data_IF_500200999991
#
_entry.id   IF_500200999991
#
_cell.length_a   1.000
_cell.length_b   1.000
_cell.length_c   1.000
_cell.angle_alpha   90.00
_cell.angle_beta   90.00
_cell.angle_gamma   90.00
#
_symmetry.space_group_name_H-M   'P 1'
#
loop_
_entity.id
_entity.type
_entity.pdbx_description
1 polymer ?
#
# COMPACT_ATOMS: atom_id res chain seq x y z
N UNK A 1 -27.32 36.27 3.62
CA UNK A 1 -25.82 35.92 2.77
C UNK A 1 -25.59 34.85 1.81
N UNK A 2 -24.82 35.33 0.65
CA UNK A 2 -24.80 34.74 -0.70
C UNK A 2 -23.63 33.78 -0.19
N UNK A 3 -23.96 32.16 -0.56
CA UNK A 3 -23.35 31.21 0.38
C UNK A 3 -22.78 30.01 -0.92
N UNK A 4 -22.71 31.55 -2.30
CA UNK A 4 -22.02 30.14 -3.03
C UNK A 4 -20.10 30.83 -3.39
N UNK A 5 -19.50 29.89 -3.15
CA UNK A 5 -18.05 29.86 -2.91
C UNK A 5 -17.45 30.27 -1.49
N UNK A 6 -18.00 29.93 -0.70
CA UNK A 6 -17.15 29.38 0.44
C UNK A 6 -16.07 28.30 0.25
N UNK A 7 -14.67 28.56 0.52
CA UNK A 7 -13.77 27.42 0.93
C UNK A 7 -13.55 27.61 2.32
N UNK A 8 -13.38 26.30 2.50
CA UNK A 8 -13.03 25.96 4.33
C UNK A 8 -11.94 25.04 3.91
N UNK A 9 -10.85 25.55 4.62
CA UNK A 9 -9.47 24.44 5.07
C UNK A 9 -9.81 23.90 6.21
N UNK A 10 -9.57 22.55 6.29
CA UNK A 10 -9.97 21.50 7.39
C UNK A 10 -8.81 20.64 7.65
N UNK A 11 -8.12 21.37 8.96
CA UNK A 11 -6.80 20.43 9.26
C UNK A 11 -7.24 19.30 10.33
N UNK A 12 -6.93 17.91 9.85
CA UNK A 12 -7.45 16.82 10.28
C UNK A 12 -6.76 16.64 12.19
N UNK A 13 -6.96 16.41 13.00
CA UNK A 13 -6.38 15.74 13.81
C UNK A 13 -7.21 14.96 15.05
N UNK A 14 -6.66 14.10 15.79
CA UNK A 14 -7.30 13.10 16.43
C UNK A 14 -8.38 13.27 16.84
N UNK A 15 -8.37 14.33 18.39
CA UNK A 15 -9.48 14.92 19.17
C UNK A 15 -10.22 15.80 18.55
N UNK A 16 -9.70 16.72 17.89
CA UNK A 16 -10.09 18.16 17.27
C UNK A 16 -9.43 18.50 15.99
N UNK A 17 -10.04 18.83 14.94
CA UNK A 17 -10.05 19.53 13.60
C UNK A 17 -9.98 21.10 14.11
N UNK A 18 -9.03 21.70 12.77
CA UNK A 18 -9.03 23.24 12.75
C UNK A 18 -9.92 23.67 11.56
N UNK A 19 -10.62 24.71 11.50
CA UNK A 19 -11.36 24.84 10.21
C UNK A 19 -10.85 26.75 10.18
N UNK A 20 -10.82 27.10 8.60
CA UNK A 20 -10.45 28.28 8.81
C UNK A 20 -11.44 28.11 7.37
N UNK A 21 -12.29 28.86 7.58
CA UNK A 21 -13.58 29.50 5.78
C UNK A 21 -12.84 30.87 5.71
N UNK A 22 -13.19 30.93 4.18
CA UNK A 22 -12.68 31.85 3.43
C UNK A 22 -13.75 32.27 2.53
N UNK A 23 -14.44 33.53 2.41
CA UNK A 23 -15.24 34.26 1.89
C UNK A 23 -14.78 34.24 0.16
N UNK A 24 -15.56 34.54 -0.44
CA UNK A 24 -14.83 34.67 -2.02
C UNK A 24 -13.99 35.86 -2.61
N UNK A 25 -13.45 37.06 -1.87
CA UNK A 25 -12.49 37.68 -1.25
C UNK A 25 -11.16 36.75 -1.07
N UNK A 26 -11.55 35.66 -0.25
CA UNK A 26 -10.27 35.41 -0.21
C UNK A 26 -10.09 35.59 1.71
N UNK A 27 -11.01 36.30 2.24
CA UNK A 27 -10.80 37.01 3.57
C UNK A 27 -11.96 35.94 4.62
N UNK A 28 -11.07 35.96 5.50
CA UNK A 28 -11.39 34.99 6.63
C UNK A 28 -12.56 35.14 7.72
N UNK A 29 -13.14 34.42 6.95
CA UNK A 29 -14.88 34.57 7.97
C UNK A 29 -14.58 34.22 9.31
N UNK A 30 -14.00 33.05 9.19
CA UNK A 30 -14.15 32.11 10.80
C UNK A 30 -12.85 31.34 10.79
N UNK A 31 -12.54 31.29 12.06
CA UNK A 31 -11.89 30.05 12.45
C UNK A 31 -11.86 29.43 13.79
N UNK A 32 -12.27 27.88 13.79
CA UNK A 32 -12.63 27.33 14.62
C UNK A 32 -11.99 26.15 15.10
N UNK A 33 -12.36 25.47 16.26
CA UNK A 33 -11.45 24.16 16.63
C UNK A 33 -12.73 22.94 16.85
N UNK A 34 -13.10 22.00 16.19
CA UNK A 34 -14.17 21.04 16.06
C UNK A 34 -13.67 19.80 16.59
N UNK A 35 -14.57 19.62 17.36
CA UNK A 35 -14.07 18.16 18.23
C UNK A 35 -14.67 17.43 16.98
N UNK A 36 -13.50 16.00 17.05
CA UNK A 36 -13.49 15.23 16.08
C UNK A 36 -14.67 13.88 16.32
N UNK A 37 -15.86 15.01 15.56
CA UNK A 37 -16.96 13.71 16.08
C UNK A 37 -17.95 13.82 14.98
N UNK A 38 -18.44 12.83 14.56
CA UNK A 38 -19.66 12.87 13.20
C UNK A 38 -20.69 14.12 13.65
N UNK A 39 -21.40 14.07 14.77
CA UNK A 39 -22.26 15.03 15.17
C UNK A 39 -21.87 16.71 14.98
N UNK A 40 -20.61 16.92 15.50
CA UNK A 40 -20.22 18.65 15.52
C UNK A 40 -19.44 18.80 13.86
N UNK A 41 -19.08 17.98 13.48
CA UNK A 41 -18.67 18.07 11.79
C UNK A 41 -20.04 18.15 11.05
N UNK A 42 -21.40 17.53 11.58
CA UNK A 42 -22.21 17.54 10.56
C UNK A 42 -23.11 19.06 10.82
N UNK A 43 -22.96 19.54 11.95
CA UNK A 43 -23.38 20.79 12.69
C UNK A 43 -22.46 21.63 11.79
N UNK A 44 -21.47 21.70 11.76
CA UNK A 44 -20.26 22.42 11.25
C UNK A 44 -20.81 22.78 9.82
N UNK A 45 -20.72 21.71 9.39
CA UNK A 45 -21.21 21.51 7.30
C UNK A 45 -22.50 22.19 7.34
N UNK A 46 -23.87 22.29 8.39
CA UNK A 46 -24.95 22.89 7.88
C UNK A 46 -24.53 24.39 8.02
N UNK A 47 -23.97 24.88 8.56
CA UNK A 47 -23.43 26.54 8.80
C UNK A 47 -23.24 27.33 7.61
N UNK A 48 -22.23 26.56 6.62
CA UNK A 48 -21.82 26.83 5.55
C UNK A 48 -21.87 26.25 4.37
N UNK A 49 -23.47 25.66 3.75
CA UNK A 49 -24.19 24.78 2.81
C UNK A 49 -23.61 25.00 1.45
N UNK A 50 -23.26 24.16 0.74
CA UNK A 50 -22.85 24.00 -0.67
C UNK A 50 -20.82 24.53 -0.70
N UNK A 51 -19.79 25.04 0.12
CA UNK A 51 -19.32 25.25 0.37
C UNK A 51 -18.22 24.13 -0.15
N UNK A 52 -17.00 24.84 -0.48
CA UNK A 52 -15.76 23.13 -1.21
C UNK A 52 -14.85 23.78 -0.13
N UNK A 53 -14.70 22.23 0.38
CA UNK A 53 -14.30 21.40 1.64
C UNK A 53 -12.80 21.34 1.71
N UNK A 54 -11.57 21.63 1.88
CA UNK A 54 -10.07 21.10 1.34
C UNK A 54 -9.84 20.75 2.67
N UNK A 55 -9.27 19.09 2.83
CA UNK A 55 -9.06 18.73 4.09
C UNK A 55 -7.14 17.68 3.19
N UNK A 56 -6.05 17.68 3.90
CA UNK A 56 -5.09 17.17 3.34
C UNK A 56 -5.40 15.39 3.76
N UNK A 57 -4.78 14.25 3.12
CA UNK A 57 -4.62 12.59 3.32
C UNK A 57 -4.28 12.51 4.43
N UNK A 58 -4.63 11.84 5.55
CA UNK A 58 -4.60 11.72 6.64
C UNK A 58 -5.39 10.03 7.13
N UNK A 59 -5.25 9.59 8.57
CA UNK A 59 -5.91 8.81 8.98
C UNK A 59 -7.79 8.82 8.69
N UNK A 60 -8.16 10.36 9.02
CA UNK A 60 -9.04 10.58 9.68
C UNK A 60 -9.52 11.11 7.84
N UNK A 61 -9.02 11.54 6.89
CA UNK A 61 -10.17 12.03 5.89
C UNK A 61 -10.65 11.16 4.87
N UNK A 62 -10.54 9.56 4.89
CA UNK A 62 -11.11 8.77 4.69
C UNK A 62 -13.09 8.63 4.98
N UNK A 63 -13.32 8.64 6.08
CA UNK A 63 -14.41 8.99 6.45
C UNK A 63 -15.16 10.95 6.79
N UNK A 64 -14.02 11.36 7.14
CA UNK A 64 -14.89 13.04 7.28
C UNK A 64 -15.15 13.11 5.41
N UNK A 65 -14.32 12.98 4.54
CA UNK A 65 -14.23 13.57 3.12
C UNK A 65 -16.11 13.26 2.75
N UNK A 66 -15.79 11.72 3.41
CA UNK A 66 -17.53 11.22 2.60
C UNK A 66 -18.70 11.50 3.67
N UNK A 67 -18.74 11.47 4.98
CA UNK A 67 -19.30 12.81 5.63
C UNK A 67 -19.79 13.62 5.03
N UNK A 68 -18.70 14.80 4.61
CA UNK A 68 -19.00 16.37 4.38
C UNK A 68 -19.65 15.97 2.23
N UNK A 69 -19.03 15.26 2.09
CA UNK A 69 -19.40 15.30 0.62
C UNK A 69 -21.08 14.69 0.64
N UNK A 70 -21.73 13.29 1.40
CA UNK A 70 -22.80 13.52 1.87
C UNK A 70 -23.89 14.65 2.46
N UNK A 71 -22.76 16.10 3.05
CA UNK A 71 -23.99 17.01 3.06
C UNK A 71 -24.13 17.91 2.02
N UNK A 72 -23.84 17.90 1.02
CA UNK A 72 -23.24 18.29 -0.03
C UNK A 72 -22.53 19.54 -0.69
N UNK A 73 -21.37 19.17 0.29
CA UNK A 73 -19.84 19.88 0.50
C UNK A 73 -19.05 19.09 -1.09
N UNK A 74 -18.45 20.37 -2.29
CA UNK A 74 -17.25 19.61 -2.54
C UNK A 74 -16.40 19.43 -1.87
N UNK A 75 -15.59 18.44 -2.43
CA UNK A 75 -14.45 17.99 -1.18
C UNK A 75 -13.37 17.49 -2.25
N UNK A 76 -12.14 18.31 -1.61
CA UNK A 76 -11.29 18.15 -2.34
C UNK A 76 -9.96 17.80 -1.05
N UNK A 77 -9.29 16.39 -1.61
CA UNK A 77 -7.91 15.53 -0.64
C UNK A 77 -7.23 16.50 -1.03
N UNK A 78 -6.44 16.69 -0.61
CA UNK A 78 -5.55 17.56 -0.95
C UNK A 78 -3.93 16.02 -0.30
N UNK A 79 -2.96 15.84 -1.56
CA UNK A 79 -2.02 14.89 -1.59
C UNK A 79 -0.44 15.53 -0.94
N UNK A 80 -0.21 14.97 1.27
CA UNK A 80 0.45 15.31 1.62
C UNK A 80 1.69 15.38 1.29
N UNK A 81 2.18 14.37 0.31
CA UNK A 81 3.27 14.11 -0.03
C UNK A 81 3.71 15.14 -1.27
N UNK A 82 2.69 15.66 -2.11
CA UNK A 82 2.88 17.01 -2.47
C UNK A 82 2.87 18.27 -2.15
N UNK A 83 2.08 18.30 -0.93
CA UNK A 83 2.17 19.98 0.13
C UNK A 83 3.25 20.52 0.43
N UNK A 84 4.35 20.01 -0.20
CA UNK A 84 5.30 21.00 0.76
C UNK A 84 5.51 22.16 1.39
N UNK A 85 5.02 23.14 0.50
CA UNK A 85 4.61 24.54 1.14
C UNK A 85 4.02 24.50 2.28
N UNK A 86 3.16 23.33 3.00
CA UNK A 86 2.84 23.60 4.19
C UNK A 86 3.50 22.58 5.53
N UNK A 87 4.18 21.37 4.87
CA UNK A 87 5.23 20.95 5.42
C UNK A 87 6.72 21.75 5.75
N UNK A 88 6.77 22.42 5.30
CA UNK A 88 8.17 23.30 5.58
C UNK A 88 7.88 24.44 6.32
N UNK A 89 6.93 24.52 6.76
CA UNK A 89 6.72 26.53 7.62
C UNK A 89 7.34 25.73 9.11
N UNK A 90 8.81 26.93 9.71
CA UNK A 90 9.31 26.82 10.86
C UNK A 90 8.44 27.23 12.05
N UNK A 91 6.83 27.79 11.60
CA UNK A 91 6.18 28.56 12.70
C UNK A 91 4.69 27.09 12.31
N UNK A 92 4.95 26.01 12.67
CA UNK A 92 3.53 24.88 12.10
C UNK A 92 2.77 24.92 13.44
N UNK A 93 1.89 25.10 12.68
CA UNK A 93 0.56 25.02 13.47
C UNK A 93 -0.80 24.91 12.70
N UNK A 94 -1.52 23.83 13.64
CA UNK A 94 -3.02 23.40 12.79
C UNK A 94 -3.78 24.72 11.94
N UNK A 95 -3.96 26.08 13.02
CA UNK A 95 -4.96 26.56 12.41
C UNK A 95 -3.82 27.66 11.01
N UNK A 96 -2.89 27.64 10.92
CA UNK A 96 -1.68 28.09 9.75
C UNK A 96 -2.14 27.18 8.35
N UNK A 97 -2.30 25.52 8.89
CA UNK A 97 -2.51 24.33 8.31
C UNK A 97 -3.73 24.84 7.20
N UNK A 98 -4.88 24.93 8.36
CA UNK A 98 -6.18 24.90 7.98
C UNK A 98 -6.10 26.20 7.07
N UNK A 99 -5.59 27.05 7.68
CA UNK A 99 -5.75 28.53 6.80
C UNK A 99 -4.77 28.61 5.37
N UNK A 100 -4.11 27.28 5.02
CA UNK A 100 -3.04 27.07 4.18
C UNK A 100 -3.99 26.58 2.85
N UNK A 101 -4.49 25.42 3.94
CA UNK A 101 -5.25 24.43 2.59
C UNK A 101 -6.57 24.99 1.89
N UNK A 102 -7.27 26.18 2.90
CA UNK A 102 -8.17 26.92 2.73
C UNK A 102 -7.95 27.93 1.09
N UNK A 103 -6.76 28.46 1.32
CA UNK A 103 -6.25 29.42 0.60
C UNK A 103 -5.77 28.73 -0.78
N UNK A 104 -4.96 27.49 -0.80
CA UNK A 104 -4.56 26.39 -1.87
C UNK A 104 -5.82 26.17 -2.38
N UNK A 105 -6.45 25.81 -1.61
CA UNK A 105 -7.67 25.19 -2.68
C UNK A 105 -9.11 26.09 -3.24
N UNK A 106 -8.50 27.77 -2.79
CA UNK A 106 -9.69 28.69 -3.79
C UNK A 106 -8.75 29.40 -4.95
N UNK A 107 -7.39 29.31 -4.78
CA UNK A 107 -6.33 29.79 -5.43
C UNK A 107 -5.91 28.68 -7.20
N UNK A 108 -5.94 27.49 -6.37
CA UNK A 108 -5.65 26.57 -7.48
C UNK A 108 -6.00 25.28 -7.22
N UNK A 109 -6.89 24.25 -7.41
CA UNK A 109 -6.98 23.01 -7.03
C UNK A 109 -6.04 22.08 -7.45
N UNK A 110 -5.51 22.23 -8.61
CA UNK A 110 -4.75 21.52 -9.21
C UNK A 110 -3.26 21.73 -8.10
N UNK A 111 -2.61 22.75 -7.51
CA UNK A 111 -1.72 22.62 -6.45
C UNK A 111 -1.56 21.91 -5.63
N UNK A 112 -2.75 21.20 -4.88
CA UNK A 112 -3.21 20.03 -4.49
C UNK A 112 -3.01 19.11 -4.67
N UNK A 113 -3.00 18.64 -5.98
CA UNK A 113 -3.06 17.35 -6.84
C UNK A 113 -3.57 16.16 -5.63
N UNK A 114 -5.40 16.22 -5.86
CA UNK A 114 -6.17 15.92 -5.17
C UNK A 114 -6.31 14.30 -5.67
N UNK A 115 -6.64 13.34 -4.44
CA UNK A 115 -6.82 12.04 -4.15
C UNK A 115 -8.34 12.03 -3.94
N UNK A 116 -8.72 10.81 -4.72
CA UNK A 116 -9.76 9.72 -4.33
C UNK A 116 -9.97 9.20 -3.34
N UNK A 117 -10.45 9.00 -2.57
CA UNK A 117 -10.91 8.17 -1.22
C UNK A 117 -11.69 7.29 -2.21
N UNK A 118 -11.19 5.68 -1.47
CA UNK A 118 -11.97 4.35 -1.86
C UNK A 118 -13.63 4.53 -1.27
N UNK A 119 -14.34 4.06 -1.78
CA UNK A 119 -15.57 3.76 -1.40
C UNK A 119 -15.51 3.09 0.50
N UNK A 120 -16.57 2.81 0.87
CA UNK A 120 -16.73 2.45 2.05
C UNK A 120 -16.22 1.69 2.34
N UNK A 121 -16.95 0.40 1.61
CA UNK A 121 -17.25 -1.00 1.35
C UNK A 121 -15.47 -1.66 1.46
N UNK A 122 -14.74 -1.31 0.25
CA UNK A 122 -13.54 -1.01 -0.48
C UNK A 122 -12.69 -0.81 1.20
N UNK A 123 -12.56 0.10 1.74
CA UNK A 123 -12.01 0.53 2.52
C UNK A 123 -12.30 -0.59 3.97
N UNK A 124 -13.58 -0.88 4.35
CA UNK A 124 -13.78 -2.05 5.39
C UNK A 124 -13.07 -3.34 4.76
N UNK A 125 -12.75 -3.36 3.98
CA UNK A 125 -12.21 -5.08 3.03
C UNK A 125 -10.76 -4.35 3.19
N UNK A 126 -9.90 -3.24 3.12
CA UNK A 126 -8.96 -3.52 3.15
C UNK A 126 -8.29 -2.78 4.64
N UNK A 127 -9.22 -2.81 5.50
CA UNK A 127 -8.98 -2.66 7.22
C UNK A 127 -8.84 -4.46 7.66
N UNK A 128 -9.29 -5.42 6.92
CA UNK A 128 -9.43 -6.51 7.71
C UNK A 128 -8.11 -7.16 6.71
N UNK A 129 -7.27 -6.68 5.65
CA UNK A 129 -5.96 -7.01 5.02
C UNK A 129 -4.99 -6.32 6.07
N UNK A 130 -5.14 -5.68 6.46
CA UNK A 130 -4.44 -4.65 7.38
C UNK A 130 -4.54 -4.99 8.81
N UNK A 131 -5.46 -6.02 9.75
CA UNK A 131 -5.38 -6.85 10.34
C UNK A 131 -4.77 -7.95 10.65
N UNK A 132 -5.34 -8.75 9.66
CA UNK A 132 -4.14 -9.78 9.09
C UNK A 132 -2.91 -9.85 8.60
N UNK A 133 -2.38 -8.71 8.14
CA UNK A 133 -0.51 -7.88 8.78
C UNK A 133 -0.56 -8.18 10.06
N UNK A 134 -1.40 -7.46 10.34
CA UNK A 134 -0.90 -6.59 11.87
C UNK A 134 -0.55 -8.33 12.98
N UNK A 135 -1.30 -8.87 12.83
CA UNK A 135 -1.53 -10.62 13.36
C UNK A 135 -0.23 -11.47 12.77
N UNK A 136 0.49 -11.42 11.89
CA UNK A 136 1.20 -12.17 11.01
C UNK A 136 2.65 -11.50 11.22
N UNK A 137 2.40 -10.25 11.71
CA UNK A 137 3.92 -9.10 11.84
C UNK A 137 3.79 -9.81 13.58
N UNK A 138 2.55 -9.56 14.10
CA UNK A 138 3.10 -10.28 15.65
C UNK A 138 3.10 -11.15 15.55
N UNK A 139 2.42 -12.30 15.13
CA UNK A 139 3.76 -14.05 15.12
C UNK A 139 5.00 -13.79 15.29
N UNK A 140 5.04 -13.15 13.67
CA UNK A 140 6.78 -13.24 13.28
C UNK A 140 7.45 -12.85 14.57
N UNK A 141 7.02 -11.60 15.15
CA UNK A 141 7.69 -11.42 15.88
C UNK A 141 8.18 -11.85 17.45
N UNK A 142 7.16 -12.63 18.14
CA UNK A 142 6.99 -13.72 18.87
C UNK A 142 7.68 -14.82 18.93
N UNK A 143 7.68 -15.33 17.39
CA UNK A 143 8.58 -16.24 17.07
C UNK A 143 10.08 -15.99 17.17
N UNK A 144 10.26 -14.77 16.84
CA UNK A 144 11.82 -14.62 16.81
C UNK A 144 12.04 -13.88 17.85
N UNK A 145 11.33 -13.98 18.86
CA UNK A 145 11.72 -13.87 20.46
C UNK A 145 11.86 -15.17 21.12
N UNK A 146 10.67 -16.48 20.80
CA UNK A 146 11.12 -17.63 21.35
C UNK A 146 12.11 -17.97 21.02
N UNK A 147 12.65 -17.84 19.82
CA UNK A 147 14.15 -17.79 19.15
C UNK A 147 15.47 -17.48 20.26
N UNK A 148 15.25 -16.00 19.97
CA UNK A 148 16.12 -15.65 20.83
C UNK A 148 16.56 -15.40 21.95
N UNK A 149 15.32 -16.24 22.91
CA UNK A 149 15.16 -16.61 24.64
C UNK A 149 15.75 -17.71 25.09
N UNK A 150 15.57 -18.73 23.92
CA UNK A 150 15.81 -20.22 23.89
C UNK A 150 17.26 -20.17 23.82
N UNK A 151 18.00 -19.28 23.09
CA UNK A 151 19.75 -19.26 22.68
C UNK A 151 20.41 -18.90 23.98
N UNK A 152 19.56 -17.79 24.90
CA UNK A 152 20.72 -18.02 26.06
C UNK A 152 20.39 -18.88 27.06
N UNK A 153 19.96 -19.64 26.66
CA UNK A 153 19.75 -21.26 27.46
C UNK A 153 20.78 -22.45 26.90
N UNK A 154 21.39 -22.18 25.77
CA UNK A 154 22.00 -22.95 25.10
C UNK A 154 21.17 -23.28 23.30
N UNK A 155 19.83 -23.20 23.79
CA UNK A 155 18.98 -24.12 23.33
C UNK A 155 19.02 -23.29 21.81
N UNK A 156 18.96 -24.26 20.39
CA UNK A 156 18.88 -23.92 19.04
C UNK A 156 17.53 -24.04 18.46
N UNK A 157 16.76 -23.35 17.92
CA UNK A 157 15.26 -23.78 16.92
C UNK A 157 15.68 -23.59 15.66
N UNK A 158 15.34 -24.14 15.11
CA UNK A 158 15.84 -24.18 13.20
C UNK A 158 14.89 -23.29 12.91
N UNK A 159 15.95 -22.26 12.11
CA UNK A 159 15.04 -21.15 11.41
C UNK A 159 14.35 -21.94 9.69
N UNK A 160 14.16 -23.21 9.71
CA UNK A 160 13.50 -24.27 8.89
C UNK A 160 12.06 -24.17 8.91
N UNK A 161 11.90 -24.42 10.39
CA UNK A 161 10.28 -24.79 11.10
C UNK A 161 9.40 -23.41 11.01
N UNK A 162 8.37 -23.46 9.85
CA UNK A 162 7.44 -22.80 8.93
C UNK A 162 6.09 -22.30 10.68
N UNK A 163 6.29 -21.00 10.23
CA UNK A 163 5.67 -20.71 11.53
C UNK A 163 3.97 -21.02 11.78
N UNK A 164 3.33 -21.59 11.29
CA UNK A 164 2.03 -22.76 11.50
C UNK A 164 2.26 -24.01 12.43
N UNK A 165 3.57 -24.87 11.96
CA UNK A 165 4.26 -25.51 12.91
C UNK A 165 4.83 -24.89 14.15
N UNK A 166 5.24 -23.60 14.24
CA UNK A 166 6.38 -23.55 15.18
C UNK A 166 5.88 -23.38 16.33
N UNK A 167 4.94 -23.25 17.30
CA UNK A 167 4.35 -23.57 18.46
C UNK A 167 4.78 -25.40 18.99
N UNK A 168 4.43 -26.24 18.08
CA UNK A 168 3.89 -27.23 17.96
C UNK A 168 5.31 -27.91 18.12
N UNK A 169 6.18 -27.98 17.06
CA UNK A 169 7.92 -28.52 17.02
C UNK A 169 8.78 -27.94 17.85
N UNK A 170 8.74 -26.78 18.81
CA UNK A 170 9.34 -26.26 19.91
C UNK A 170 9.17 -26.92 20.84
N UNK A 171 7.77 -27.23 21.30
CA UNK A 171 7.07 -28.44 22.04
C UNK A 171 7.60 -29.24 22.09
N UNK A 172 7.63 -29.78 20.92
CA UNK A 172 8.22 -31.50 20.78
C UNK A 172 9.84 -31.64 20.93
N UNK A 173 10.50 -30.59 20.96
CA UNK A 173 11.94 -30.32 20.69
C UNK A 173 13.00 -29.83 22.22
N UNK A 174 11.67 -29.14 23.35
CA UNK A 174 12.23 -28.89 24.06
C UNK A 174 12.23 -29.83 25.72
N UNK A 175 13.00 -29.68 26.36
CA UNK A 175 12.91 -30.35 27.50
C UNK A 175 11.50 -29.46 28.32
N UNK A 176 11.00 -30.48 28.82
CA UNK A 176 9.52 -30.10 29.60
C UNK A 176 9.83 -28.50 30.71
N UNK A 177 10.89 -28.46 31.29
CA UNK A 177 11.22 -27.05 32.28
C UNK A 177 11.59 -25.47 30.82
N UNK A 178 12.18 -26.12 29.76
CA UNK A 178 12.48 -24.84 28.65
C UNK A 178 11.20 -24.81 28.18
N UNK A 179 10.35 -25.73 27.97
CA UNK A 179 8.99 -25.63 27.25
C UNK A 179 8.33 -25.09 28.20
N UNK A 180 8.10 -24.55 29.36
CA UNK A 180 7.38 -24.06 30.75
C UNK A 180 7.42 -22.50 30.40
N UNK A 181 9.14 -22.38 30.18
CA UNK A 181 9.42 -20.89 29.94
C UNK A 181 9.06 -20.11 29.16
N UNK A 182 8.70 -20.63 27.79
CA UNK A 182 8.45 -20.45 26.76
C UNK A 182 7.03 -20.55 26.59
N UNK A 183 6.33 -21.08 27.23
CA UNK A 183 4.84 -21.59 26.55
C UNK A 183 4.03 -20.46 26.32
N UNK A 184 4.16 -19.47 27.43
CA UNK A 184 3.03 -17.96 27.12
C UNK A 184 2.94 -17.44 26.06
N UNK A 185 4.35 -17.78 25.02
CA UNK A 185 4.82 -16.97 23.97
C UNK A 185 4.08 -17.87 23.11
N UNK A 186 4.43 -19.18 23.36
CA UNK A 186 3.95 -20.45 21.96
C UNK A 186 2.33 -20.99 21.91
N UNK A 187 1.37 -20.68 22.87
CA UNK A 187 0.25 -20.59 23.02
C UNK A 187 -0.39 -19.06 22.43
N UNK A 188 0.45 -18.01 22.76
CA UNK A 188 -0.35 -16.55 21.76
C UNK A 188 -0.09 -16.90 20.15
N UNK A 189 1.29 -17.79 19.58
CA UNK A 189 1.66 -18.00 18.76
C UNK A 189 0.04 -18.77 18.10
N UNK A 190 0.19 -20.08 18.69
CA UNK A 190 -1.24 -20.55 18.28
C UNK A 190 -3.07 -19.86 18.58
N UNK A 191 -2.88 -19.06 19.29
CA UNK A 191 -3.99 -18.44 18.90
C UNK A 191 -3.85 -17.26 18.03
N UNK A 192 -2.86 -16.78 17.93
CA UNK A 192 -2.59 -15.75 16.36
C UNK A 192 -2.85 -16.66 14.86
N UNK A 193 -2.21 -17.60 15.23
CA UNK A 193 -2.37 -18.91 13.81
C UNK A 193 -3.70 -18.71 13.75
N UNK A 194 -4.63 -19.13 14.74
CA UNK A 194 -6.22 -20.02 14.60
C UNK A 194 -6.61 -18.18 13.65
N UNK A 195 -5.95 -17.10 14.43
CA UNK A 195 -7.14 -16.46 13.81
C UNK A 195 -6.81 -15.89 12.35
N UNK A 196 -5.18 -15.95 12.07
CA UNK A 196 -5.04 -15.67 10.90
C UNK A 196 -5.60 -17.05 9.90
N UNK A 197 -5.23 -17.79 10.40
CA UNK A 197 -5.98 -18.91 9.44
C UNK A 197 -7.64 -18.50 9.13
N UNK A 198 -8.33 -18.42 9.94
CA UNK A 198 -9.53 -17.51 10.22
C UNK A 198 -9.99 -16.23 9.07
N UNK A 199 -9.17 -15.80 9.09
CA UNK A 199 -9.11 -14.55 8.52
C UNK A 199 -8.98 -14.84 6.73
N UNK A 200 -7.92 -15.55 6.90
CA UNK A 200 -7.47 -16.26 5.44
C UNK A 200 -8.49 -16.68 4.69
N UNK A 201 -9.47 -17.77 5.23
CA UNK A 201 -10.42 -17.97 4.68
C UNK A 201 -11.78 -16.99 4.74
N UNK A 202 -11.58 -15.74 5.21
CA UNK A 202 -13.45 -14.41 5.11
C UNK A 202 -12.47 -14.10 3.92
N UNK A 203 -11.33 -13.83 3.82
CA UNK A 203 -10.88 -12.70 2.96
C UNK A 203 -10.87 -13.81 1.26
N UNK A 204 -11.05 -14.95 1.35
CA UNK A 204 -11.03 -16.05 0.16
C UNK A 204 -12.51 -15.34 -0.08
N UNK A 205 -13.50 -16.07 0.61
CA UNK A 205 -15.26 -16.28 0.34
C UNK A 205 -15.00 -14.53 0.00
N UNK A 206 -14.64 -13.05 0.39
CA UNK A 206 -15.03 -12.23 0.05
C UNK A 206 -14.31 -11.76 -1.34
N UNK A 207 -13.33 -12.36 -1.34
CA UNK A 207 -12.11 -12.04 -2.69
C UNK A 207 -13.50 -12.63 -3.91
N UNK A 208 -14.13 -14.17 -3.70
CA UNK A 208 -15.00 -14.90 -4.45
C UNK A 208 -16.50 -14.13 -4.76
N UNK A 209 -17.02 -13.49 -3.75
CA UNK A 209 -18.36 -13.15 -4.03
C UNK A 209 -18.18 -11.57 -4.58
N UNK A 210 -17.55 -10.68 -4.03
CA UNK A 210 -17.90 -9.24 -3.94
C UNK A 210 -16.58 -8.94 -5.03
N UNK A 211 -15.56 -9.28 -5.49
CA UNK A 211 -14.37 -9.07 -6.12
C UNK A 211 -14.10 -10.11 -7.20
N UNK A 212 -15.28 -10.30 -8.41
CA UNK A 212 -15.06 -11.49 -9.31
C UNK A 212 -13.58 -11.32 -10.15
N UNK A 213 -12.60 -9.93 -10.58
CA UNK A 213 -11.56 -9.90 -11.35
C UNK A 213 -10.64 -10.63 -10.30
N UNK A 214 -10.26 -11.17 -9.17
CA UNK A 214 -9.58 -11.60 -7.94
C UNK A 214 -9.34 -13.15 -8.84
N UNK A 215 -10.14 -13.68 -9.09
CA UNK A 215 -10.29 -15.44 -9.74
C UNK A 215 -9.23 -15.01 -10.89
N UNK A 216 -9.64 -13.93 -11.96
CA UNK A 216 -8.56 -14.25 -13.41
C UNK A 216 -7.31 -13.68 -12.92
N UNK A 217 -7.01 -12.53 -12.21
CA UNK A 217 -5.42 -12.27 -11.33
C UNK A 217 -5.08 -13.17 -11.04
N UNK A 218 -5.40 -14.28 -10.73
CA UNK A 218 -5.03 -15.55 -9.42
C UNK A 218 -4.59 -16.62 -11.01
N UNK A 219 -4.58 -16.25 -12.20
CA UNK A 219 -4.21 -17.46 -13.14
C UNK A 219 -2.89 -16.81 -13.69
N UNK A 220 -2.17 -16.07 -12.88
CA UNK A 220 -0.32 -15.56 -12.77
C UNK A 220 0.24 -16.37 -11.57
N UNK A 221 1.52 -17.34 -12.24
CA UNK A 221 1.78 -17.96 -11.00
C UNK A 221 2.45 -17.26 -10.08
N UNK A 222 2.30 -17.70 -8.86
CA UNK A 222 2.74 -16.93 -7.76
C UNK A 222 1.84 -15.73 -7.51
N UNK A 223 0.47 -15.18 -8.29
CA UNK A 223 0.03 -14.68 -7.10
C UNK A 223 -1.25 -15.45 -6.88
N UNK A 224 -1.78 -15.20 -5.26
CA UNK A 224 -2.31 -15.93 -4.77
C UNK A 224 -3.51 -15.11 -4.37
N UNK A 225 -4.63 -15.53 -3.43
CA UNK A 225 -5.86 -14.81 -2.97
C UNK A 225 -5.63 -13.32 -2.34
N UNK A 226 -4.58 -13.30 -1.54
CA UNK A 226 -4.73 -12.29 -0.61
C UNK A 226 -3.37 -11.12 -1.85
N UNK A 227 -2.66 -11.53 -2.80
CA UNK A 227 -2.58 -10.24 -3.85
C UNK A 227 -3.44 -9.93 -4.54
N UNK A 228 -4.16 -11.14 -5.23
CA UNK A 228 -5.27 -10.47 -6.22
C UNK A 228 -6.35 -8.83 -5.11
N UNK A 229 -6.50 -10.33 -4.12
CA UNK A 229 -7.50 -9.33 -3.55
C UNK A 229 -7.30 -7.47 -3.05
N UNK A 230 -5.46 -7.68 -2.30
CA UNK A 230 -5.28 -6.14 -2.47
C UNK A 230 -4.86 -5.65 -3.22
N UNK A 231 -4.51 -6.22 -4.74
CA UNK A 231 -4.35 -5.39 -5.94
C UNK A 231 -6.06 -4.31 -6.44
N UNK A 232 -7.22 -5.46 -6.19
CA UNK A 232 -8.04 -5.08 -6.68
C UNK A 232 -8.80 -3.79 -5.45
N UNK A 233 -8.41 -4.02 -4.06
CA UNK A 233 -8.84 -3.00 -3.50
C UNK A 233 -8.06 -2.08 -3.47
N UNK A 234 -6.91 -2.23 -3.55
CA UNK A 234 -5.87 -0.77 -3.89
C UNK A 234 -6.13 0.21 -5.00
N UNK A 235 -6.54 -0.56 -5.91
CA UNK A 235 -6.89 0.65 -7.11
C UNK A 235 -8.26 0.64 -7.25
N UNK A 236 -9.17 -0.40 -6.95
CA UNK A 236 -10.49 0.05 -6.45
C UNK A 236 -11.64 0.66 -8.27
N UNK A 237 -10.81 0.86 -9.08
CA UNK A 237 -11.61 1.21 -10.27
C UNK A 237 -10.15 0.90 -11.59
N UNK A 238 -10.42 0.16 -12.41
CA UNK A 238 -9.02 0.11 -13.46
C UNK A 238 -9.56 0.67 -14.23
N UNK A 239 -10.43 2.00 -14.92
CA UNK A 239 -10.42 2.66 -15.23
C UNK A 239 -9.92 3.96 -14.96
N UNK A 240 -9.09 3.85 -13.44
CA UNK A 240 -8.71 5.09 -12.87
C UNK A 240 -7.33 5.41 -13.99
N UNK A 241 -7.01 4.49 -14.39
CA UNK A 241 -5.27 4.35 -15.14
C UNK A 241 -5.90 4.57 -16.91
N UNK A 242 -5.40 5.47 -17.37
CA UNK A 242 -5.59 5.39 -19.44
C UNK A 242 -4.70 4.28 -19.60
N UNK A 243 -3.90 4.24 -19.29
CA UNK A 243 -2.48 3.25 -19.26
C UNK A 243 -2.16 1.98 -18.32
N UNK A 244 -1.84 1.17 -18.58
CA UNK A 244 -1.83 0.19 -17.51
C UNK A 244 -0.17 0.93 -16.94
N UNK A 245 0.75 0.90 -17.73
CA UNK A 245 1.59 1.16 -16.95
C UNK A 245 1.79 2.18 -16.29
N UNK A 246 1.20 3.12 -16.01
CA UNK A 246 0.55 3.95 -14.84
C UNK A 246 0.77 3.17 -13.14
N UNK A 247 0.11 2.11 -13.50
CA UNK A 247 0.48 1.31 -11.64
C UNK A 247 1.87 1.50 -11.35
N UNK A 248 2.81 1.26 -12.24
CA UNK A 248 4.38 1.57 -11.97
C UNK A 248 4.56 2.40 -10.84
N UNK A 249 4.41 3.78 -11.33
CA UNK A 249 4.80 4.39 -10.55
C UNK A 249 3.62 4.62 -9.12
N UNK A 250 2.16 4.66 -9.38
CA UNK A 250 1.14 4.69 -8.44
C UNK A 250 1.66 3.64 -7.31
N UNK A 251 2.55 2.74 -7.42
CA UNK A 251 2.96 1.60 -6.49
C UNK A 251 3.92 1.91 -5.71
N UNK A 252 4.53 2.90 -6.52
CA UNK A 252 6.43 3.24 -6.23
C UNK A 252 7.33 2.21 -6.31
N UNK A 253 6.85 1.53 -7.65
CA UNK A 253 7.98 0.27 -8.09
C UNK A 253 8.80 1.16 -9.42
N UNK A 254 8.78 2.21 -9.46
CA UNK A 254 10.27 3.22 -10.62
C UNK A 254 11.13 3.52 -9.55
N UNK A 255 11.75 3.82 -10.41
CA UNK A 255 13.61 4.52 -9.56
C UNK A 255 13.06 5.98 -9.78
N UNK A 256 13.38 6.67 -8.46
CA UNK A 256 13.89 8.31 -8.35
C UNK A 256 14.47 8.14 -9.07
N UNK A 257 14.45 9.39 -9.51
CA UNK A 257 15.29 10.42 -10.88
C UNK A 257 15.57 11.55 -9.49
N UNK A 258 17.30 11.61 -10.03
CA UNK A 258 17.84 12.67 -9.46
C UNK A 258 18.45 13.73 -10.55
N UNK A 259 17.96 14.58 -11.16
CA UNK A 259 18.44 15.11 -12.30
C UNK A 259 18.54 16.70 -12.20
N UNK A 260 19.90 16.91 -12.10
CA UNK A 260 20.13 18.22 -12.04
C UNK A 260 21.52 18.81 -12.46
N UNK A 261 21.29 19.76 -13.74
CA UNK A 261 22.09 19.55 -14.71
C UNK A 261 22.52 18.93 -15.36
N UNK A 262 23.74 18.29 -15.28
CA UNK A 262 24.57 17.33 -15.38
C UNK A 262 24.98 15.64 -15.15
N UNK A 263 24.50 15.91 -14.25
CA UNK A 263 23.73 14.92 -13.68
C UNK A 263 22.56 14.23 -13.73
N UNK A 264 22.32 12.79 -13.66
CA UNK A 264 21.28 12.20 -13.99
C UNK A 264 21.34 11.00 -13.09
N UNK A 265 21.00 10.68 -12.16
CA UNK A 265 21.24 9.38 -11.08
C UNK A 265 19.57 8.75 -11.11
N UNK A 266 19.37 7.99 -11.16
CA UNK A 266 18.94 6.62 -11.09
C UNK A 266 19.21 6.13 -9.36
N UNK A 267 18.54 6.63 -8.57
CA UNK A 267 18.34 5.85 -7.11
C UNK A 267 17.78 4.71 -6.76
N UNK A 268 17.20 4.72 -5.75
CA UNK A 268 15.91 3.01 -5.30
C UNK A 268 15.16 3.57 -5.46
N UNK A 269 13.87 2.55 -5.57
CA UNK A 269 12.41 3.22 -5.67
C UNK A 269 11.82 4.19 -5.14
N UNK A 270 10.85 5.01 -5.33
CA UNK A 270 10.13 6.03 -4.72
C UNK A 270 9.22 5.20 -3.64
N UNK A 271 8.98 4.05 -3.58
CA UNK A 271 8.47 3.92 -2.75
C UNK A 271 7.14 4.27 -2.24
N UNK A 272 6.61 5.17 -3.18
CA UNK A 272 5.32 5.61 -3.30
C UNK A 272 4.17 5.03 -2.91
N UNK A 273 2.60 4.94 -2.43
CA UNK A 273 1.70 4.36 -3.04
C UNK A 273 1.15 3.38 -1.64
N UNK A 274 0.60 2.15 -2.27
CA UNK A 274 0.13 1.31 -0.80
C UNK A 274 1.47 0.20 -0.90
N UNK A 275 2.01 0.22 0.54
CA UNK A 275 2.84 -0.63 1.25
C UNK A 275 2.97 -2.09 1.06
N UNK A 276 1.84 -2.14 1.30
CA UNK A 276 1.59 -4.10 2.00
C UNK A 276 1.46 -4.55 0.30
N UNK A 277 0.86 -4.21 -0.60
CA UNK A 277 0.56 -4.32 -2.21
C UNK A 277 2.02 -4.17 -2.88
N UNK A 278 3.02 -3.32 -2.63
CA UNK A 278 4.06 -3.44 -3.05
C UNK A 278 4.88 -4.99 -2.56
N UNK A 279 4.69 -4.84 -1.20
CA UNK A 279 5.12 -6.40 -0.46
C UNK A 279 4.77 -7.32 -1.14
N UNK A 280 3.94 -7.74 -1.51
CA UNK A 280 3.30 -8.90 -1.83
C UNK A 280 3.60 -9.06 -3.38
N UNK A 281 3.70 -8.04 -4.32
CA UNK A 281 3.95 -8.29 -5.78
C UNK A 281 5.48 -8.25 -5.88
N UNK A 282 6.26 -7.98 -4.73
CA UNK A 282 7.98 -8.41 -4.64
C UNK A 282 8.11 -10.03 -4.37
N UNK A 283 7.03 -9.92 -3.17
CA UNK A 283 6.92 -11.18 -2.97
C UNK A 283 6.55 -12.29 -4.54
N UNK A 284 5.81 -12.11 -4.60
CA UNK A 284 5.35 -12.64 -6.36
C UNK A 284 6.19 -12.93 -7.04
N UNK A 285 7.00 -11.87 -6.89
CA UNK A 285 8.19 -11.81 -8.25
C UNK A 285 9.85 -12.79 -7.54
N UNK A 286 9.59 -12.64 -6.27
CA UNK A 286 10.62 -13.55 -5.87
C UNK A 286 10.14 -14.90 -6.38
N UNK A 287 8.86 -15.51 -5.80
CA UNK A 287 8.44 -17.05 -6.45
C UNK A 287 8.79 -17.06 -8.20
N UNK A 288 8.31 -15.95 -9.01
CA UNK A 288 8.32 -16.41 -9.94
C UNK A 288 9.59 -16.46 -10.92
N UNK A 289 10.65 -15.71 -10.09
CA UNK A 289 12.14 -15.95 -10.83
C UNK A 289 12.89 -17.00 -9.37
N UNK A 290 12.60 -17.49 -8.56
CA UNK A 290 13.11 -18.62 -7.73
C UNK A 290 12.57 -19.78 -8.43
N UNK A 291 13.30 -21.12 -7.69
CA UNK A 291 13.35 -22.54 -8.50
C UNK A 291 12.13 -23.10 -8.68
N UNK A 292 10.54 -22.79 -7.88
CA UNK A 292 9.39 -23.05 -7.83
C UNK A 292 9.00 -22.48 -9.34
N UNK A 293 9.31 -21.43 -9.67
CA UNK A 293 8.59 -20.16 -10.90
C UNK A 293 8.36 -21.04 -12.04
N UNK A 294 7.80 -21.38 -12.51
CA UNK A 294 7.00 -21.82 -13.71
C UNK A 294 8.00 -21.18 -15.55
N UNK A 295 8.18 -21.22 -16.13
CA UNK A 295 8.74 -20.76 -17.18
C UNK A 295 7.34 -19.81 -18.07
N UNK A 296 7.93 -18.48 -17.75
CA UNK A 296 6.73 -17.55 -18.67
C UNK A 296 7.85 -16.22 -18.83
N UNK A 297 6.85 -15.56 -19.34
CA UNK A 297 7.51 -14.25 -20.30
C UNK A 297 7.80 -12.79 -18.95
N UNK A 298 7.71 -13.12 -17.71
CA UNK A 298 7.78 -12.52 -16.74
C UNK A 298 9.29 -13.24 -16.36
N UNK A 299 9.04 -14.25 -15.61
CA UNK A 299 10.44 -14.57 -15.76
C UNK A 299 11.85 -14.57 -16.25
N UNK A 300 11.35 -14.96 -17.88
CA UNK A 300 12.36 -14.58 -18.71
C UNK A 300 12.90 -13.09 -18.84
N UNK A 301 12.04 -11.74 -18.69
CA UNK A 301 12.14 -10.88 -18.71
C UNK A 301 13.30 -10.29 -17.43
N UNK A 302 12.92 -10.96 -16.37
CA UNK A 302 13.45 -10.89 -14.72
C UNK A 302 14.98 -11.47 -15.08
N UNK A 303 15.07 -12.97 -16.12
CA UNK A 303 16.61 -13.34 -15.95
C UNK A 303 17.34 -12.73 -16.63
N UNK A 304 16.78 -11.82 -17.79
CA UNK A 304 17.72 -10.93 -18.54
C UNK A 304 18.28 -9.70 -18.05
N UNK A 305 17.48 -9.36 -16.97
CA UNK A 305 17.67 -8.79 -16.10
C UNK A 305 18.98 -8.55 -14.65
N UNK A 306 18.78 -10.19 -14.75
CA UNK A 306 19.59 -10.65 -13.64
C UNK A 306 21.49 -10.74 -14.48
N UNK A 307 20.97 -11.22 -15.34
CA UNK A 307 22.47 -11.38 -16.60
C UNK A 307 23.13 -10.43 -16.71
N UNK A 308 22.74 -9.21 -16.59
CA UNK A 308 23.80 -7.71 -17.05
C UNK A 308 24.21 -8.01 -15.68
N UNK A 309 24.46 -8.64 -14.77
CA UNK A 309 25.26 -8.61 -13.62
C UNK A 309 25.61 -7.35 -13.06
N UNK A 310 26.34 -7.56 -11.81
CA UNK A 310 26.48 -6.03 -10.91
C UNK A 310 25.89 -6.98 -9.76
N UNK A 311 26.51 -5.89 -8.62
CA UNK A 311 26.06 -6.47 -7.02
C UNK A 311 24.72 -6.49 -6.99
N UNK A 312 23.84 -5.60 -7.41
CA UNK A 312 22.46 -4.88 -7.59
C UNK A 312 21.75 -5.96 -8.43
N UNK A 313 21.83 -6.93 -9.19
CA UNK A 313 21.31 -7.18 -10.71
C UNK A 313 20.24 -8.03 -10.12
N UNK A 314 20.29 -9.16 -9.19
CA UNK A 314 19.14 -9.85 -8.55
C UNK A 314 18.27 -8.82 -8.01
N UNK A 315 18.45 -7.80 -7.32
CA UNK A 315 17.37 -7.06 -6.69
C UNK A 315 16.73 -6.38 -7.52
N UNK A 316 17.47 -5.64 -8.56
CA UNK A 316 16.79 -4.87 -10.07
C UNK A 316 15.72 -5.58 -10.57
N UNK A 317 15.94 -6.98 -10.89
CA UNK A 317 15.47 -7.96 -11.31
C UNK A 317 14.31 -8.43 -11.08
N UNK A 318 14.18 -8.49 -9.42
CA UNK A 318 12.85 -8.71 -8.74
C UNK A 318 12.07 -7.20 -8.58
N UNK A 319 12.21 -6.54 -8.60
CA UNK A 319 11.47 -4.95 -8.85
C UNK A 319 10.90 -4.92 -10.09
N UNK A 320 12.13 -5.41 -11.03
CA UNK A 320 11.06 -5.65 -12.44
C UNK A 320 10.03 -6.04 -12.95
N UNK A 321 10.32 -7.07 -12.55
CA UNK A 321 9.50 -8.12 -12.66
C UNK A 321 7.84 -7.68 -11.75
N UNK A 322 8.38 -7.62 -10.59
CA UNK A 322 7.14 -6.93 -9.70
C UNK A 322 6.13 -6.39 -10.36
N UNK A 323 6.83 -5.15 -10.95
CA UNK A 323 6.67 -3.86 -12.04
C UNK A 323 5.86 -4.25 -12.86
N UNK A 324 6.27 -5.08 -13.91
CA UNK A 324 5.63 -5.71 -15.08
C UNK A 324 4.72 -6.65 -14.73
N UNK A 325 4.60 -7.27 -13.48
CA UNK A 325 3.81 -7.93 -13.13
C UNK A 325 2.07 -7.38 -12.45
N UNK A 326 2.54 -5.79 -11.81
CA UNK A 326 1.66 -5.15 -11.56
C UNK A 326 0.76 -4.42 -12.91
N UNK A 327 1.63 -4.26 -14.13
CA UNK A 327 1.42 -3.61 -15.42
C UNK A 327 -0.11 -5.04 -16.19
N UNK A 328 1.05 -6.17 -15.76
CA UNK A 328 -0.19 -7.45 -16.43
C UNK A 328 -1.64 -7.84 -15.54
N UNK A 329 -0.94 -7.29 -14.38
CA UNK A 329 -2.28 -7.75 -13.77
C UNK A 329 -3.44 -6.31 -13.93
N UNK A 330 -3.11 -5.33 -13.80
CA UNK A 330 -3.80 -3.91 -14.53
C UNK A 330 -4.20 -4.17 -16.09
N UNK A 331 -3.95 -4.70 -16.63
CA UNK A 331 -4.16 -5.07 -18.19
C UNK A 331 -5.34 -6.37 -17.99
N UNK A 332 -4.92 -7.18 -17.17
CA UNK A 332 -6.35 -8.38 -17.45
C UNK A 332 -7.17 -8.07 -17.24
N UNK A 333 -7.41 -6.89 -15.70
CA UNK A 333 -8.34 -6.63 -15.33
C UNK A 333 -9.38 -5.45 -15.93
N UNK A 334 -8.41 -4.46 -16.79
CA UNK A 334 -8.79 -3.92 -17.86
C UNK A 334 -9.72 -4.82 -19.42
N UNK A 335 -9.15 -5.78 -19.68
CA UNK A 335 -9.35 -6.29 -20.79
C UNK A 335 -10.47 -7.31 -20.76
N UNK A 336 -10.43 -7.55 -19.15
CA UNK A 336 -11.08 -9.01 -19.13
C UNK A 336 -10.55 -10.11 -19.55
N UNK A 337 -9.70 -10.13 -20.23
CA UNK A 337 -8.43 -11.60 -20.90
C UNK A 337 -8.22 -12.52 -19.83
N UNK A 338 -7.82 -13.91 -20.07
CA UNK A 338 -7.55 -14.75 -19.83
C UNK A 338 -6.05 -14.38 -19.70
N UNK A 339 -5.17 -15.26 -18.51
CA UNK A 339 -3.32 -14.50 -18.60
C UNK A 339 -3.29 -15.98 -19.38
N UNK A 340 -2.46 -15.91 -20.92
CA UNK A 340 -1.17 -16.17 -21.68
C UNK A 340 0.25 -16.37 -20.66
N UNK A 341 0.72 -17.02 -20.52
CA UNK A 341 2.31 -17.48 -20.63
C UNK A 341 2.46 -17.39 -22.15
N UNK A 342 3.11 -16.31 -22.24
CA UNK A 342 3.48 -16.16 -23.81
C UNK A 342 4.63 -17.48 -23.91
N UNK A 343 5.04 -18.45 -25.01
CA UNK A 343 5.74 -19.66 -24.96
C UNK A 343 7.18 -19.05 -25.17
N UNK A 344 7.77 -19.31 -24.51
CA UNK A 344 9.54 -19.12 -23.88
C UNK A 344 10.53 -19.08 -25.19
N UNK A 345 10.26 -18.48 -26.65
CA UNK A 345 10.98 -18.55 -27.29
C UNK A 345 12.46 -18.88 -26.63
N UNK A 346 13.23 -19.57 -26.94
CA UNK A 346 14.26 -20.25 -26.56
C UNK A 346 15.51 -18.82 -26.70
N UNK A 347 16.16 -18.41 -26.03
CA UNK A 347 17.26 -17.62 -26.67
C UNK A 347 18.08 -18.53 -27.40
N UNK A 348 18.37 -18.37 -28.48
CA UNK A 348 19.22 -18.85 -29.36
C UNK A 348 20.37 -19.09 -28.42
N UNK A 349 20.98 -19.74 -28.49
CA UNK A 349 21.90 -20.36 -27.66
C UNK A 349 23.47 -19.45 -28.63
N UNK A 350 23.67 -18.57 -27.45
CA UNK A 350 24.95 -17.91 -28.34
C UNK A 350 26.06 -18.12 -28.30
N UNK A 351 26.29 -18.45 -29.70
CA UNK A 351 27.74 -19.46 -30.08
C UNK A 351 28.99 -18.45 -29.04
N UNK A 352 29.08 -19.20 -27.71
CA UNK A 352 30.47 -19.21 -27.79
C UNK A 352 31.72 -20.11 -28.04
N UNK A 353 31.92 -19.73 -29.47
CA UNK A 353 32.97 -20.29 -30.05
C UNK A 353 33.23 -18.96 -31.25
N UNK A 354 34.08 -18.04 -30.39
CA UNK A 354 35.53 -17.50 -31.03
C UNK A 354 35.77 -15.73 -30.13
N UNK A 355 36.46 -16.01 -29.22
CA UNK A 355 37.15 -15.05 -28.97
C UNK A 355 38.62 -16.13 -27.94
N UNK A 356 39.21 -16.87 -28.98
CA UNK A 356 40.51 -17.01 -28.96
C UNK A 356 40.86 -17.14 -30.46
N UNK A 357 41.78 -16.06 -30.69
CA UNK A 357 42.85 -16.05 -32.00
C UNK A 357 43.02 -15.01 -32.41
N UNK A 358 43.34 -13.67 -31.74
CA UNK A 358 44.37 -12.85 -32.68
C UNK A 358 44.55 -11.66 -31.62
#
# INVERSE_FOLDING_TARGET
MNTKNLTVGLDLGDHHHHACVLDEAGEILAEEVIVNTREVLTAFCARYPGATVVMETGTHSPWVSRLVAAQGHAVIVANARKLRAISQSQTKSDREDAQMLARLGRADPKLLSPVRHRGEATQRALVRLKVREALVRSRVNLVNSVRFLLKSLGVFVSSSIKAMAFARKVREQLAPADAALVEPLLAAIDALNTQVKALDAELETLAGENYPATGRLRQIPGVGPLTALCFVLTLEDPKHFEHARSVGPYLGLVPRRDQSGQTDKQLGITKAGHVQLRCLLVNCAHYILGPFGPPCALRTAGERIAARGGKSAKKRAVIAVARKLAVTLLALWKTGADYRPLPVTPLPAGNLSNAQAA
#
